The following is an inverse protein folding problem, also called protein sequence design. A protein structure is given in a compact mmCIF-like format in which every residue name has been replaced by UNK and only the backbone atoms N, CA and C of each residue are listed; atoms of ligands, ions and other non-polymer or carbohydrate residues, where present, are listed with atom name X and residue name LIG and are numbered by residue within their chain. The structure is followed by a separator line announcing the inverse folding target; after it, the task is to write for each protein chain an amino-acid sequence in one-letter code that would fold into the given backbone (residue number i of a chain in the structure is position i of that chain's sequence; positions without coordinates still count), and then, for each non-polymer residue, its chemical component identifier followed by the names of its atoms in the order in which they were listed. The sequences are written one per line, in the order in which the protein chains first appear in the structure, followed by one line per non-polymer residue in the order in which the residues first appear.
data_IF_171775972138
#
_entry.id   IF_171775972138
#
_cell.length_a   1.000
_cell.length_b   1.000
_cell.length_c   1.000
_cell.angle_alpha   90.00
_cell.angle_beta   90.00
_cell.angle_gamma   90.00
#
_symmetry.space_group_name_H-M   'P 1'
#
loop_
_entity.id
_entity.type
_entity.pdbx_description
1 polymer ?
#
# COMPACT_ATOMS: atom_id res chain seq x y z
N UNK A 1 9.00 -2.38 21.50
CA UNK A 1 8.31 -1.11 20.82
C UNK A 1 7.12 -1.07 20.81
N UNK A 2 6.44 -0.08 21.01
CA UNK A 2 4.96 0.74 20.83
C UNK A 2 5.08 1.53 19.24
N UNK A 3 3.94 0.87 18.71
CA UNK A 3 3.55 1.22 17.51
C UNK A 3 2.55 1.86 17.34
N UNK A 4 2.12 2.99 16.21
CA UNK A 4 0.88 3.24 15.90
C UNK A 4 1.12 3.75 14.63
N UNK A 5 -0.35 3.67 13.92
CA UNK A 5 -0.55 3.32 12.50
C UNK A 5 -1.44 4.87 12.44
N UNK A 6 -1.11 4.94 11.56
CA UNK A 6 -2.30 6.58 10.84
C UNK A 6 -2.97 5.70 9.74
N UNK A 7 -4.48 5.55 10.03
CA UNK A 7 -5.50 5.67 8.85
C UNK A 7 -6.48 6.45 8.94
N UNK A 8 -6.09 7.69 8.99
CA UNK A 8 -6.54 8.78 8.45
C UNK A 8 -6.88 8.97 6.92
N UNK A 9 -5.64 8.44 6.30
CA UNK A 9 -6.40 7.97 4.35
C UNK A 9 -5.63 6.71 4.55
N UNK A 10 -5.87 5.98 3.98
CA UNK A 10 -5.95 4.71 3.73
C UNK A 10 -5.87 4.11 2.08
N UNK A 11 -4.90 3.70 1.13
CA UNK A 11 -4.85 3.27 -0.10
C UNK A 11 -5.19 2.67 -0.49
N UNK A 12 -6.11 2.13 -1.72
CA UNK A 12 -6.59 1.01 -2.25
C UNK A 12 -6.06 1.06 -3.86
N UNK A 13 -5.87 -0.16 -4.16
CA UNK A 13 -5.58 -0.77 -5.21
C UNK A 13 -3.67 -0.50 -5.65
N UNK A 14 -3.76 0.05 -6.66
CA UNK A 14 -2.22 0.11 -7.20
C UNK A 14 -1.05 1.47 -6.33
N UNK A 15 -0.86 1.18 -5.32
CA UNK A 15 -0.06 1.68 -4.14
C UNK A 15 1.08 1.62 -4.67
N UNK A 16 2.36 2.51 -4.58
CA UNK A 16 1.84 3.89 -3.38
C UNK A 16 1.52 5.03 -4.00
N UNK A 17 1.99 5.11 -5.41
CA UNK A 17 1.66 6.24 -6.12
C UNK A 17 0.21 6.70 -7.44
N UNK A 18 -0.34 5.50 -7.70
CA UNK A 18 -1.75 5.02 -8.31
C UNK A 18 -3.04 4.57 -7.51
N UNK A 19 -2.56 4.37 -5.93
CA UNK A 19 -3.69 4.28 -4.84
C UNK A 19 -4.73 5.11 -5.52
N UNK A 20 -5.91 4.78 -5.18
CA UNK A 20 -7.14 5.30 -5.31
C UNK A 20 -6.99 5.74 -3.75
N UNK A 21 -7.33 6.93 -2.59
CA UNK A 21 -7.18 7.41 -1.39
C UNK A 21 -8.88 7.16 -1.18
N UNK A 22 -8.89 6.38 0.10
CA UNK A 22 -10.13 6.71 1.40
C UNK A 22 -10.04 7.22 2.79
N UNK A 23 -11.26 8.10 3.05
CA UNK A 23 -11.11 8.36 4.26
C UNK A 23 -11.43 7.47 5.35
N UNK A 24 -10.62 6.86 6.29
CA UNK A 24 -11.07 5.60 6.94
C UNK A 24 -11.10 6.39 8.93
N UNK A 25 -10.48 7.39 9.01
CA UNK A 25 -10.16 8.18 10.02
C UNK A 25 -10.07 6.72 11.79
N UNK A 26 -9.17 6.30 11.50
CA UNK A 26 -8.90 5.04 11.99
C UNK A 26 -7.23 5.51 12.69
N UNK A 27 -7.26 5.16 14.10
CA UNK A 27 -5.75 4.58 14.25
C UNK A 27 -5.30 3.92 14.64
N UNK A 28 -4.55 2.44 15.06
CA UNK A 28 -4.17 1.28 15.01
C UNK A 28 -2.85 1.68 15.91
N UNK A 29 -2.69 1.30 17.62
CA UNK A 29 -1.65 1.19 18.03
C UNK A 29 -1.47 -0.09 18.91
N UNK A 30 -0.12 -0.38 18.85
CA UNK A 30 0.10 -1.78 19.71
C UNK A 30 1.20 -2.32 20.14
N UNK A 31 1.64 -3.09 20.79
CA UNK A 31 3.00 -3.53 21.44
C UNK A 31 3.20 -4.55 20.65
N UNK A 32 2.68 -4.91 19.84
CA UNK A 32 3.12 -6.15 18.87
C UNK A 32 3.00 -5.17 17.61
N UNK A 33 4.03 -6.00 16.84
CA UNK A 33 4.16 -5.16 15.51
C UNK A 33 3.45 -5.99 14.56
N UNK A 34 3.53 -7.30 14.69
CA UNK A 34 2.47 -8.47 13.79
C UNK A 34 1.11 -8.06 13.97
N UNK A 35 0.73 -7.68 15.32
CA UNK A 35 -0.43 -7.91 15.42
C UNK A 35 -1.51 -6.70 14.95
N UNK A 36 -0.49 -5.33 15.04
CA UNK A 36 -0.93 -3.84 13.89
C UNK A 36 -1.36 -4.28 12.75
N UNK A 37 0.02 -4.88 12.11
CA UNK A 37 -0.52 -5.18 10.94
C UNK A 37 -1.41 -6.18 10.36
N UNK A 38 -1.67 -7.11 11.43
CA UNK A 38 -2.81 -8.34 11.35
C UNK A 38 -4.06 -7.29 11.31
N UNK A 39 -4.38 -6.64 12.28
CA UNK A 39 -5.80 -5.49 12.61
C UNK A 39 -5.80 -5.15 11.01
N UNK A 40 -4.45 -4.36 10.58
CA UNK A 40 -4.88 -3.42 9.39
C UNK A 40 -5.30 -4.10 8.45
N UNK A 41 -4.53 -5.52 7.77
CA UNK A 41 -4.73 -6.16 6.86
C UNK A 41 -5.88 -7.00 7.15
N UNK A 42 -6.72 -7.24 8.23
CA UNK A 42 -8.18 -7.23 8.72
C UNK A 42 -9.41 -6.48 8.09
N UNK A 43 -9.07 -5.10 8.46
CA UNK A 43 -9.59 -4.27 8.28
C UNK A 43 -10.04 -3.93 6.82
N UNK A 44 -8.69 -3.81 6.04
CA UNK A 44 -8.33 -3.63 4.77
C UNK A 44 -9.50 -4.81 4.07
N UNK A 45 -9.37 -5.93 4.28
CA UNK A 45 -10.31 -7.05 3.83
C UNK A 45 -9.69 -8.03 3.48
N UNK A 46 -8.72 -8.16 4.06
CA UNK A 46 -7.34 -9.14 3.88
C UNK A 46 -7.45 -10.29 4.41
N UNK A 47 -7.15 -11.43 4.09
CA UNK A 47 -6.54 -12.56 5.32
C UNK A 47 -5.28 -12.25 5.49
N UNK A 48 -5.13 -12.33 7.06
CA UNK A 48 -3.61 -11.60 7.67
C UNK A 48 -2.66 -12.97 7.04
N UNK A 49 -3.03 -13.81 7.21
CA UNK A 49 -2.29 -15.09 7.01
C UNK A 49 -1.79 -15.57 5.41
N UNK A 50 -2.95 -15.17 4.71
CA UNK A 50 -2.22 -14.90 3.63
C UNK A 50 -1.04 -13.97 2.90
N UNK A 51 -0.86 -13.11 3.27
CA UNK A 51 0.29 -12.18 3.55
C UNK A 51 1.16 -12.92 4.20
N UNK A 52 2.17 -12.87 3.28
CA UNK A 52 3.37 -13.55 3.44
C UNK A 52 4.41 -12.89 4.70
N UNK A 53 4.41 -11.86 4.62
CA UNK A 53 5.36 -11.26 5.78
C UNK A 53 4.42 -11.21 7.35
N UNK A 54 3.75 -11.21 7.13
CA UNK A 54 2.38 -11.60 9.02
C UNK A 54 2.58 -12.57 8.84
N UNK A 55 2.51 -13.72 8.17
CA UNK A 55 2.76 -15.34 8.16
C UNK A 55 4.03 -15.89 9.34
N UNK A 56 4.68 -15.08 8.20
CA UNK A 56 6.43 -15.67 8.24
C UNK A 56 7.16 -14.41 9.66
N UNK A 57 6.33 -13.65 10.05
CA UNK A 57 6.32 -13.07 11.23
C UNK A 57 5.65 -13.66 12.49
N UNK A 58 4.79 -14.38 12.16
CA UNK A 58 3.90 -15.21 13.03
C UNK A 58 4.56 -17.02 13.53
N UNK A 59 5.01 -17.20 12.58
CA UNK A 59 5.28 -18.73 12.14
C UNK A 59 6.56 -18.63 13.08
N UNK A 60 7.90 -17.19 13.14
CA UNK A 60 8.59 -17.06 13.69
C UNK A 60 8.54 -16.43 15.03
N UNK A 61 7.53 -16.66 15.55
CA UNK A 61 7.09 -16.49 17.28
C UNK A 61 7.10 -14.40 17.29
N UNK A 62 7.67 -13.71 16.23
CA UNK A 62 7.55 -12.61 16.55
C UNK A 62 6.80 -11.13 16.69
N UNK A 63 5.26 -12.18 17.11
CA UNK A 63 4.49 -11.42 17.29
C UNK A 63 3.11 -12.31 16.40
N UNK A 64 1.61 -12.14 17.06
CA UNK A 64 0.76 -12.67 16.55
C UNK A 64 -0.19 -11.88 15.32
N UNK A 65 0.06 -13.28 14.60
CA UNK A 65 -0.87 -13.08 13.19
C UNK A 65 -2.10 -13.08 13.01
N UNK A 66 -2.51 -14.21 13.82
CA UNK A 66 -3.99 -14.51 14.14
C UNK A 66 -4.84 -13.66 14.98
N UNK A 67 -5.44 -13.06 13.84
CA UNK A 67 -7.09 -11.89 14.46
C UNK A 67 -7.82 -12.78 15.75
N UNK A 68 -7.71 -14.18 15.59
CA UNK A 68 -8.64 -14.61 16.80
C UNK A 68 -8.02 -14.50 18.22
N UNK A 69 -6.67 -14.05 18.31
CA UNK A 69 -5.71 -14.27 19.42
C UNK A 69 -5.62 -13.02 19.68
N UNK A 70 -5.90 -11.65 18.95
CA UNK A 70 -5.31 -10.52 19.61
C UNK A 70 -6.21 -10.36 20.34
N UNK A 71 -6.31 -9.17 21.22
CA UNK A 71 -7.31 -8.57 22.06
C UNK A 71 -7.36 -7.13 21.67
N UNK A 72 -8.19 -7.01 20.98
CA UNK A 72 -8.89 -5.74 20.10
C UNK A 72 -9.32 -4.96 21.38
N UNK A 73 -8.68 -3.60 21.71
CA UNK A 73 -9.03 -2.73 23.10
C UNK A 73 -9.60 -2.06 22.10
N UNK A 74 -10.94 -1.45 22.35
CA UNK A 74 -11.23 -0.20 21.64
C UNK A 74 -12.70 -0.24 20.86
N UNK A 75 -12.88 0.56 19.57
CA UNK A 75 -13.78 -0.14 18.89
C UNK A 75 -13.74 -1.60 18.39
N UNK A 76 -15.04 -1.81 18.38
CA UNK A 76 -15.34 -3.78 17.76
C UNK A 76 -15.22 -3.43 16.18
N UNK A 77 -14.15 -3.87 15.67
CA UNK A 77 -13.91 -4.26 14.17
C UNK A 77 -14.30 -5.55 14.00
N UNK A 78 -15.45 -6.62 14.50
CA UNK A 78 -15.64 -7.60 14.12
C UNK A 78 -16.16 -7.49 12.46
N UNK A 79 -17.35 -6.54 12.44
CA UNK A 79 -17.83 -6.27 10.94
C UNK A 79 -16.87 -5.32 9.90
N UNK A 80 -15.73 -4.76 10.35
CA UNK A 80 -14.92 -4.10 9.71
C UNK A 80 -13.81 -4.93 8.34
N UNK A 81 -14.46 -4.61 7.74
CA UNK A 81 -13.88 -4.87 6.16
C UNK A 81 -14.10 -4.28 4.72
N UNK A 82 -12.62 -3.70 4.34
CA UNK A 82 -13.07 -2.29 3.29
C UNK A 82 -12.98 -2.95 2.19
N UNK A 83 -13.49 -4.00 1.79
CA UNK A 83 -12.45 -4.97 0.45
C UNK A 83 -12.23 -3.75 -0.17
N UNK A 84 -10.54 -3.50 0.15
CA UNK A 84 -9.88 -3.22 -0.57
C UNK A 84 -9.40 -4.05 -2.06
N UNK A 85 -8.79 -3.96 -2.57
CA UNK A 85 -8.15 -4.25 -4.01
C UNK A 85 -6.60 -4.48 -3.44
N UNK A 86 -6.19 -5.79 -3.32
CA UNK A 86 -4.92 -5.76 -2.81
C UNK A 86 -4.07 -6.13 -4.27
N UNK A 87 -3.87 -6.77 -5.38
CA UNK A 87 -3.66 -6.98 -6.36
C UNK A 87 -3.97 -5.64 -7.99
N UNK A 88 -3.80 -4.47 -7.80
CA UNK A 88 -4.09 -4.13 -9.24
C UNK A 88 -2.95 -3.85 -9.95
N UNK A 89 -2.57 -3.45 -10.98
CA UNK A 89 -1.44 -3.01 -12.23
C UNK A 89 -1.75 -1.97 -12.37
N UNK A 90 -0.90 -0.72 -12.87
CA UNK A 90 -1.16 0.32 -14.11
C UNK A 90 -0.06 -0.66 -14.44
N UNK A 91 -0.19 0.04 -16.36
CA UNK A 91 0.38 -0.01 -17.15
C UNK A 91 1.91 -0.18 -17.03
N UNK A 92 2.06 1.08 -16.38
CA UNK A 92 3.79 0.58 -16.00
C UNK A 92 4.55 -0.40 -15.17
N UNK A 93 3.41 -1.01 -14.04
CA UNK A 93 3.66 -1.77 -13.32
C UNK A 93 3.56 -3.34 -14.06
N UNK A 94 2.67 -3.09 -15.05
CA UNK A 94 2.92 -4.63 -15.96
C UNK A 94 3.89 -4.84 -16.70
N UNK A 95 4.45 -3.51 -17.02
CA UNK A 95 5.83 -3.35 -17.77
C UNK A 95 6.98 -3.73 -16.79
N UNK A 96 7.14 -3.36 -15.66
CA UNK A 96 7.81 -3.10 -14.59
C UNK A 96 7.77 -5.14 -13.95
N UNK A 97 6.70 -5.55 -13.97
CA UNK A 97 6.80 -6.94 -13.79
C UNK A 97 7.48 -8.14 -14.49
N UNK A 98 6.87 -7.69 -15.86
CA UNK A 98 7.02 -8.32 -17.13
C UNK A 98 8.85 -8.03 -16.92
N UNK A 99 9.52 -7.22 -16.59
CA UNK A 99 11.18 -7.14 -16.61
C UNK A 99 11.12 -8.17 -15.33
N UNK A 100 10.90 -7.68 -14.09
CA UNK A 100 11.03 -8.31 -13.14
C UNK A 100 10.81 -10.17 -12.94
N UNK A 101 9.59 -10.65 -13.37
CA UNK A 101 8.88 -11.79 -12.39
C UNK A 101 8.35 -11.86 -14.13
N UNK A 102 8.72 -11.77 -15.00
CA UNK A 102 7.83 -12.56 -16.47
C UNK A 102 8.93 -12.21 -17.32
N UNK A 103 8.54 -12.40 -18.92
CA UNK A 103 9.47 -12.99 -19.96
C UNK A 103 10.58 -12.01 -20.25
N UNK A 104 10.76 -10.91 -19.69
CA UNK A 104 11.77 -9.91 -19.85
C UNK A 104 13.07 -9.72 -18.60
N UNK A 105 12.94 -11.03 -18.10
CA UNK A 105 13.84 -11.27 -16.56
C UNK A 105 15.19 -11.25 -17.33
N UNK A 106 15.48 -12.20 -18.71
CA UNK A 106 17.20 -11.99 -19.18
C UNK A 106 17.24 -10.79 -19.60
N UNK A 107 16.78 -9.52 -19.83
CA UNK A 107 17.08 -8.37 -20.03
C UNK A 107 17.19 -7.34 -18.89
N UNK A 108 16.83 -7.59 -17.58
CA UNK A 108 16.82 -7.11 -16.07
C UNK A 108 18.20 -6.40 -15.82
N UNK A 109 19.43 -7.15 -16.58
CA UNK A 109 20.73 -6.57 -16.33
C UNK A 109 20.87 -5.17 -16.88
N UNK A 110 20.81 -5.79 -18.11
CA UNK A 110 20.77 -4.85 -19.52
C UNK A 110 20.16 -3.91 -19.31
N UNK A 111 18.99 -3.73 -19.06
CA UNK A 111 17.86 -2.84 -18.65
C UNK A 111 18.19 -1.69 -17.73
N UNK A 112 18.31 -2.45 -16.36
CA UNK A 112 18.11 -1.97 -15.60
C UNK A 112 19.67 -1.75 -14.53
N UNK A 113 20.67 -2.57 -14.62
CA UNK A 113 22.21 -2.93 -14.41
C UNK A 113 23.00 -2.32 -15.07
N UNK A 114 22.54 -2.00 -15.96
CA UNK A 114 24.14 -0.76 -17.01
C UNK A 114 23.79 0.83 -17.43
N UNK A 115 24.39 1.44 -18.08
CA UNK A 115 24.13 2.75 -18.18
C UNK A 115 22.87 3.16 -19.12
N UNK A 116 22.59 1.92 -19.87
CA UNK A 116 21.07 1.93 -20.14
C UNK A 116 19.79 2.15 -18.91
N UNK A 117 20.13 1.98 -17.85
CA UNK A 117 19.10 2.48 -16.65
C UNK A 117 18.44 3.49 -16.71
N UNK A 118 19.04 4.86 -17.22
CA UNK A 118 18.77 5.84 -17.36
C UNK A 118 17.90 6.19 -18.22
N UNK A 119 17.89 5.83 -19.47
CA UNK A 119 15.93 5.46 -20.07
C UNK A 119 14.92 4.96 -19.36
N UNK A 120 15.74 3.60 -18.45
CA UNK A 120 14.17 3.11 -17.65
C UNK A 120 14.48 4.10 -16.80
N UNK A 121 15.00 5.20 -16.01
CA UNK A 121 14.52 6.12 -15.38
C UNK A 121 13.77 7.38 -15.77
N UNK A 122 13.99 7.24 -17.52
CA UNK A 122 13.13 8.46 -18.04
C UNK A 122 12.03 8.03 -18.39
N UNK A 123 11.77 7.07 -18.87
CA UNK A 123 10.33 6.19 -19.08
C UNK A 123 9.51 6.25 -18.41
N UNK A 124 10.49 5.84 -16.42
CA UNK A 124 9.33 5.38 -15.78
C UNK A 124 9.02 7.13 -15.04
N UNK A 125 9.75 8.25 -15.40
CA UNK A 125 9.37 9.71 -15.39
C UNK A 125 8.16 10.10 -15.79
N UNK A 126 8.39 10.02 -17.54
CA UNK A 126 7.48 10.59 -18.23
C UNK A 126 6.36 9.54 -18.12
N UNK A 127 6.25 8.48 -17.97
CA UNK A 127 4.63 7.98 -17.39
C UNK A 127 3.85 8.37 -16.04
N UNK A 128 4.82 8.55 -15.24
CA UNK A 128 4.37 8.89 -13.63
C UNK A 128 4.28 9.90 -13.85
N UNK A 129 5.15 11.17 -13.86
CA UNK A 129 5.22 12.36 -14.03
C UNK A 129 4.32 13.25 -15.19
N UNK A 130 4.89 12.83 -16.58
CA UNK A 130 4.31 13.02 -17.65
C UNK A 130 3.02 12.95 -17.94
N UNK A 131 2.47 11.32 -17.66
CA UNK A 131 1.37 10.82 -18.37
C UNK A 131 0.05 10.97 -17.28
N UNK A 132 0.55 10.35 -16.35
CA UNK A 132 -0.54 9.64 -15.14
C UNK A 132 -0.82 10.60 -14.38
N UNK A 133 0.51 11.38 -13.39
CA UNK A 133 0.19 12.78 -13.14
C UNK A 133 -0.93 13.54 -13.66
N UNK A 134 -0.39 13.78 -15.03
CA UNK A 134 -1.60 14.66 -15.62
C UNK A 134 -2.76 14.47 -15.44
N UNK A 135 -3.24 13.39 -16.25
CA UNK A 135 -4.32 12.83 -16.71
C UNK A 135 -5.18 12.42 -15.78
N UNK A 136 -4.84 11.48 -14.77
CA UNK A 136 -5.48 10.71 -13.55
C UNK A 136 -5.38 11.25 -11.86
N UNK A 137 -3.83 11.80 -11.67
CA UNK A 137 -3.47 12.14 -10.66
C UNK A 137 -3.53 12.69 -9.75
N UNK A 138 -3.52 14.52 -10.67
CA UNK A 138 -4.35 16.02 -10.83
C UNK A 138 -5.40 15.50 -9.83
N UNK A 139 -6.34 15.18 -10.58
CA UNK A 139 -7.97 14.89 -10.34
C UNK A 139 -8.64 14.63 -8.76
N UNK A 140 -7.57 13.28 -8.99
CA UNK A 140 -7.33 12.90 -7.42
C UNK A 140 -6.72 13.16 -6.13
N UNK A 141 -5.59 13.68 -6.43
CA UNK A 141 -4.86 14.74 -5.28
C UNK A 141 -6.06 16.03 -5.38
N UNK A 142 -6.58 16.50 -6.17
CA UNK A 142 -7.49 17.71 -5.57
C UNK A 142 -8.63 17.37 -4.78
N UNK A 143 -9.47 16.37 -5.34
CA UNK A 143 -10.62 15.90 -4.79
C UNK A 143 -9.53 15.27 -3.30
N UNK A 144 -8.61 14.86 -3.28
CA UNK A 144 -8.01 14.25 -1.76
C UNK A 144 -7.91 15.96 -0.92
N UNK A 145 -7.54 16.80 -1.59
CA UNK A 145 -7.28 17.97 -0.66
C UNK A 145 -8.68 18.55 -0.21
N UNK A 146 -9.92 18.04 -1.11
CA UNK A 146 -10.96 18.71 -0.48
C UNK A 146 -12.01 18.00 0.78
N UNK A 147 -10.67 17.20 0.89
CA UNK A 147 -11.40 16.18 2.36
C UNK A 147 -11.03 16.93 3.77
N UNK A 148 -11.40 17.21 4.79
CA UNK A 148 -11.14 17.29 6.16
C UNK A 148 -9.57 17.07 6.06
N UNK A 149 -9.01 16.05 5.94
CA UNK A 149 -7.57 15.85 6.46
C UNK A 149 -7.00 16.63 5.07
N UNK A 150 -7.99 16.79 3.79
CA UNK A 150 -6.93 17.94 3.07
C UNK A 150 -7.10 19.14 3.37
N UNK A 151 -8.09 19.57 3.85
CA UNK A 151 -8.16 21.34 4.23
C UNK A 151 -6.88 21.33 5.68
N UNK A 152 -7.19 20.06 6.49
CA UNK A 152 -6.05 20.51 7.56
C UNK A 152 -4.32 20.36 6.99
N UNK A 153 -3.98 19.46 6.26
CA UNK A 153 -2.98 19.75 5.52
C UNK A 153 -2.56 20.97 4.85
N UNK A 154 -3.87 21.83 4.52
CA UNK A 154 -3.38 23.17 3.95
C UNK A 154 -3.27 24.16 4.20
N UNK A 155 -3.71 23.86 5.84
CA UNK A 155 -3.66 24.73 6.81
C UNK A 155 -2.51 24.61 7.82
N UNK A 156 -1.49 23.72 7.63
CA UNK A 156 -0.36 24.03 8.35
C UNK A 156 0.70 24.87 7.68
#
# INVERSE_FOLDING_TARGET
VFAVMDGTFAGDGPGPRAMRWHIKNRILASADQVAIDAVAAKMMGFDPMSLKFIRLAHERGLGCGDVSKIDIVGEDISQVNWQFTGVESTFASRGQKMIYWGPLKPLENLLLRSPLVSLAFLASNLYHNGYWLKTVGRRRIEAALETEWGKLFQSY
#
